data_IF_968408706046
#
_entry.id   IF_968408706046
#
_cell.length_a   1.000
_cell.length_b   1.000
_cell.length_c   1.000
_cell.angle_alpha   90.00
_cell.angle_beta   90.00
_cell.angle_gamma   90.00
#
_symmetry.space_group_name_H-M   'P 1'
#
loop_
_entity.id
_entity.type
_entity.pdbx_description
1 polymer ?
#
# COMPACT_ATOMS: atom_id res chain seq x y z
N UNK A 1 -3.12 16.83 -11.53
CA UNK A 1 -3.96 15.32 -12.61
C UNK A 1 -3.10 14.50 -12.23
N UNK A 2 -3.25 13.27 -12.01
CA UNK A 2 -2.59 12.37 -11.68
C UNK A 2 -1.71 11.75 -13.47
N UNK A 3 -0.60 12.22 -13.53
CA UNK A 3 -0.01 11.98 -14.84
C UNK A 3 -0.56 10.30 -15.15
N UNK A 4 0.54 10.00 -16.66
CA UNK A 4 0.06 8.94 -17.78
C UNK A 4 0.90 7.82 -16.86
N UNK A 5 2.30 8.16 -16.84
CA UNK A 5 2.70 7.51 -15.81
C UNK A 5 1.89 6.77 -14.56
N UNK A 6 1.42 8.25 -13.77
CA UNK A 6 1.14 7.08 -12.39
C UNK A 6 -0.34 6.25 -12.90
N UNK A 7 -1.09 6.52 -13.61
CA UNK A 7 -2.06 5.97 -13.90
C UNK A 7 -1.59 4.25 -14.67
N UNK A 8 -0.61 4.33 -15.47
CA UNK A 8 0.09 3.40 -15.75
C UNK A 8 0.40 1.97 -14.80
N UNK A 9 1.05 2.60 -13.48
CA UNK A 9 1.98 2.35 -12.43
C UNK A 9 0.35 1.61 -11.69
N UNK A 10 -0.59 2.40 -11.73
CA UNK A 10 -1.70 1.62 -10.84
C UNK A 10 -2.31 0.74 -11.62
N UNK A 11 -2.84 0.57 -12.88
CA UNK A 11 -3.14 0.02 -13.79
C UNK A 11 -2.36 -1.58 -13.51
N UNK A 12 -0.99 -1.64 -13.60
CA UNK A 12 -0.08 -2.38 -13.05
C UNK A 12 -0.27 -3.19 -12.08
N UNK A 13 -0.58 -2.32 -11.08
CA UNK A 13 -0.68 -3.11 -9.31
C UNK A 13 -1.93 -3.60 -9.18
N UNK A 14 -2.99 -3.07 -10.08
CA UNK A 14 -4.81 -4.13 -10.39
C UNK A 14 -4.32 -5.04 -11.19
N UNK A 15 -3.56 -5.18 -11.92
CA UNK A 15 -3.17 -6.16 -12.84
C UNK A 15 -2.13 -7.70 -12.05
N UNK A 16 -1.76 -6.92 -11.03
CA UNK A 16 -1.47 -8.18 -10.20
C UNK A 16 -2.56 -9.07 -9.39
N UNK A 17 -3.09 -8.14 -9.09
CA UNK A 17 -4.44 -8.64 -8.08
C UNK A 17 -5.12 -9.50 -8.86
N UNK A 18 -5.51 -9.40 -10.18
CA UNK A 18 -5.93 -10.21 -11.33
C UNK A 18 -5.75 -11.68 -10.95
N UNK A 19 -7.04 -12.51 -10.66
CA UNK A 19 -7.04 -14.04 -10.44
C UNK A 19 -6.87 -14.13 -8.69
N UNK A 20 -6.16 -13.23 -8.32
CA UNK A 20 -5.68 -12.88 -6.82
C UNK A 20 -7.38 -12.88 -5.89
N UNK A 21 -7.69 -11.47 -6.48
CA UNK A 21 -9.50 -10.87 -6.12
C UNK A 21 -9.47 -10.75 -7.18
N UNK A 22 -11.30 -11.74 -7.01
CA UNK A 22 -12.27 -12.28 -7.81
C UNK A 22 -13.08 -11.10 -8.27
N UNK A 23 -13.31 -9.97 -7.97
CA UNK A 23 -13.79 -8.51 -8.43
C UNK A 23 -13.16 -7.30 -8.90
N UNK A 24 -13.32 -6.67 -10.27
CA UNK A 24 -12.66 -5.57 -10.63
C UNK A 24 -12.69 -4.06 -9.42
N UNK A 25 -14.08 -4.18 -8.64
CA UNK A 25 -14.14 -3.39 -7.61
C UNK A 25 -13.04 -3.63 -6.26
N UNK A 26 -13.19 -5.06 -5.97
CA UNK A 26 -12.49 -5.32 -4.68
C UNK A 26 -10.62 -5.10 -4.87
N UNK A 27 -10.39 -5.12 -6.42
CA UNK A 27 -9.17 -4.64 -6.81
C UNK A 27 -8.90 -3.27 -6.66
N UNK A 28 -9.54 -2.53 -7.05
CA UNK A 28 -9.97 -0.95 -6.90
C UNK A 28 -9.03 -0.88 -5.47
N UNK A 29 -10.25 -1.37 -4.45
CA UNK A 29 -10.01 -1.13 -3.37
C UNK A 29 -8.95 -1.69 -2.67
N UNK A 30 -8.83 -2.96 -2.83
CA UNK A 30 -7.59 -2.95 -2.39
C UNK A 30 -6.31 -2.73 -2.47
N UNK A 31 -6.07 -1.79 -3.98
CA UNK A 31 -5.17 -1.27 -4.90
C UNK A 31 -4.87 0.39 -3.47
N UNK A 32 -6.04 1.16 -3.32
CA UNK A 32 -6.12 2.30 -2.13
C UNK A 32 -5.62 1.65 -1.11
N UNK A 33 -6.59 0.68 -0.76
CA UNK A 33 -5.54 1.08 0.87
C UNK A 33 -4.50 0.17 0.94
N UNK A 34 -3.51 0.02 -0.05
CA UNK A 34 -2.17 -0.51 -0.17
C UNK A 34 -1.52 0.83 -0.24
N UNK A 35 -2.10 1.43 -0.95
CA UNK A 35 -1.54 3.09 -1.30
C UNK A 35 -1.51 4.17 -0.36
N UNK A 36 -2.68 4.00 0.58
CA UNK A 36 -3.24 4.69 1.83
C UNK A 36 -1.92 4.36 2.78
N UNK A 37 -1.82 2.74 2.81
CA UNK A 37 -1.04 2.47 3.88
C UNK A 37 0.61 2.64 3.18
N UNK A 38 0.71 2.47 1.89
CA UNK A 38 2.32 3.04 1.64
C UNK A 38 2.95 4.69 2.10
N UNK A 39 1.33 5.27 2.00
CA UNK A 39 1.33 6.89 2.27
C UNK A 39 2.21 6.82 3.54
N UNK A 40 1.19 6.23 4.51
CA UNK A 40 1.53 6.50 6.15
C UNK A 40 2.70 5.91 6.10
N UNK A 41 2.97 5.10 5.67
CA UNK A 41 4.88 4.60 6.30
C UNK A 41 5.87 5.50 5.81
N UNK A 42 5.28 6.45 4.59
CA UNK A 42 5.98 7.54 4.23
C UNK A 42 6.27 8.64 4.61
N UNK A 43 4.80 9.10 5.30
CA UNK A 43 4.55 10.67 6.03
C UNK A 43 5.81 10.91 7.41
N UNK A 44 6.37 12.21 7.26
CA UNK A 44 6.78 12.26 8.51
C UNK A 44 6.52 13.93 8.71
N UNK A 45 6.52 14.14 10.52
CA UNK A 45 6.09 15.34 10.54
C UNK A 45 7.17 15.77 11.20
N UNK A 46 7.97 17.12 11.07
CA UNK A 46 8.67 17.19 11.98
C UNK A 46 10.44 16.39 12.26
N UNK A 47 10.30 15.72 11.09
CA UNK A 47 11.31 14.65 10.98
C UNK A 47 11.20 12.92 11.90
N UNK A 48 9.57 12.70 12.41
CA UNK A 48 9.54 12.00 13.00
C UNK A 48 8.59 10.99 12.36
N UNK A 49 8.07 9.68 12.47
CA UNK A 49 7.07 9.55 12.09
C UNK A 49 5.86 9.79 12.46
N UNK A 50 4.89 9.94 11.55
CA UNK A 50 3.46 9.88 11.96
C UNK A 50 2.67 8.97 12.03
N UNK A 51 2.99 7.89 11.38
CA UNK A 51 2.12 6.77 11.46
C UNK A 51 2.83 5.12 12.04
N UNK A 52 2.28 4.28 12.36
CA UNK A 52 2.73 3.15 12.51
C UNK A 52 3.88 3.39 13.66
N UNK A 53 3.86 4.21 14.95
CA UNK A 53 4.48 4.35 15.61
C UNK A 53 4.28 3.55 17.19
N UNK A 54 4.93 3.56 18.37
CA UNK A 54 4.90 3.07 19.52
C UNK A 54 4.22 1.43 19.26
N UNK A 55 3.13 0.98 19.93
CA UNK A 55 2.58 0.03 19.86
C UNK A 55 2.31 -0.77 18.11
N UNK A 56 1.86 0.13 17.67
CA UNK A 56 1.53 0.25 16.36
C UNK A 56 2.98 -0.23 15.04
N UNK A 57 3.71 0.07 15.26
CA UNK A 57 4.65 -0.09 14.60
C UNK A 57 5.26 -1.50 14.03
N UNK A 58 4.49 -2.47 14.29
CA UNK A 58 4.64 -3.69 13.53
C UNK A 58 3.89 -3.31 12.39
N UNK A 59 3.11 -2.30 12.33
CA UNK A 59 2.60 -2.46 11.39
C UNK A 59 2.88 -1.75 10.24
N UNK A 60 4.35 -1.34 10.15
CA UNK A 60 4.75 -0.25 9.26
C UNK A 60 4.97 -1.10 8.06
N UNK A 61 4.64 -1.00 7.05
CA UNK A 61 4.70 -1.53 5.24
C UNK A 61 6.01 -1.90 5.35
N UNK A 62 6.86 -1.59 5.67
CA UNK A 62 8.61 -2.53 6.10
C UNK A 62 8.32 -3.43 6.38
N UNK A 63 7.39 -3.57 7.61
CA UNK A 63 6.93 -4.76 8.11
C UNK A 63 6.24 -5.56 7.68
N UNK A 64 5.59 -5.32 7.08
CA UNK A 64 4.25 -6.20 6.39
C UNK A 64 5.05 -6.95 5.04
N UNK A 65 5.97 -6.47 4.29
CA UNK A 65 6.18 -6.78 3.73
C UNK A 65 7.87 -7.87 4.09
N UNK A 66 8.19 -7.52 5.21
CA UNK A 66 9.39 -8.86 5.47
C UNK A 66 9.01 -10.25 5.55
N UNK A 67 10.35 -10.67 4.38
CA UNK A 67 9.90 -12.04 4.44
C UNK A 67 9.93 -12.95 5.41
N UNK A 68 8.66 -13.52 5.37
CA UNK A 68 8.51 -14.62 6.98
C UNK A 68 7.16 -14.07 7.49
N UNK A 69 6.44 -13.05 7.27
CA UNK A 69 5.07 -13.07 7.40
C UNK A 69 4.02 -13.57 5.95
N UNK A 70 3.97 -14.31 5.87
CA UNK A 70 3.37 -15.45 4.84
C UNK A 70 1.92 -15.93 5.48
N UNK A 71 1.00 -15.12 4.73
CA UNK A 71 -0.09 -16.14 4.95
C UNK A 71 -0.21 -17.55 4.69
#
# INVERSE_FOLDING_TARGET
MLDSEIKRRIDACRNILVGKVSTPNSQVEQTIIALIYKFMDAEELDGQRSFFTNEFAQYGWSKLMAPGMGL
#
